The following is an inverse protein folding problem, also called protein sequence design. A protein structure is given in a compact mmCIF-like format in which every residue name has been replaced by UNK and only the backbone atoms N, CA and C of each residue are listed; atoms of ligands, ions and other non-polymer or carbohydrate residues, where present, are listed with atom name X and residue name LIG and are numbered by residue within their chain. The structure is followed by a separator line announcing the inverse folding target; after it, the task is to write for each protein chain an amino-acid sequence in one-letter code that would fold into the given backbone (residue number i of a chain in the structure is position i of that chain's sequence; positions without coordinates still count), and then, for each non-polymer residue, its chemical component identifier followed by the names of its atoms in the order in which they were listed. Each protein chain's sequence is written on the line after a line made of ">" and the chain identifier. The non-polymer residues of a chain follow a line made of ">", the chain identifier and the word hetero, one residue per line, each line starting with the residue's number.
data_IF_741152882779
#
_entry.id   IF_741152882779
#
_cell.length_a   1.000
_cell.length_b   1.000
_cell.length_c   1.000
_cell.angle_alpha   90.00
_cell.angle_beta   90.00
_cell.angle_gamma   90.00
#
_symmetry.space_group_name_H-M   'P 1'
#
loop_
_entity.id
_entity.type
_entity.pdbx_description
1 polymer ?
#
# COMPACT_ATOMS: atom_id res chain seq x y z
N UNK A 1 -4.71 -9.43 7.49
CA UNK A 1 -4.91 -8.10 6.64
C UNK A 1 -5.73 -7.26 6.26
N UNK A 2 -5.27 -5.97 6.34
CA UNK A 2 -5.92 -4.80 6.34
C UNK A 2 -6.45 -3.86 4.95
N UNK A 3 -7.01 -3.90 5.02
CA UNK A 3 -7.81 -2.73 3.30
C UNK A 3 -7.40 -1.24 3.67
N UNK A 4 -7.32 -0.27 2.62
CA UNK A 4 -7.74 1.16 2.75
C UNK A 4 -8.10 1.43 1.35
N UNK A 5 -8.50 2.60 1.15
CA UNK A 5 -9.10 3.05 -0.03
C UNK A 5 -8.37 4.33 -0.06
N UNK A 6 -7.66 4.18 -0.98
CA UNK A 6 -7.05 5.45 -1.44
C UNK A 6 -7.43 5.79 -3.08
N UNK A 7 -7.35 7.11 -3.05
CA UNK A 7 -7.47 8.05 -4.63
C UNK A 7 -6.29 8.15 -4.84
N UNK A 8 -5.91 7.68 -5.90
CA UNK A 8 -4.50 8.19 -6.64
C UNK A 8 -5.01 8.32 -8.32
N UNK A 9 -4.42 9.77 -8.70
CA UNK A 9 -4.69 10.44 -10.29
C UNK A 9 -6.11 9.69 -10.97
N UNK A 10 -7.09 10.12 -9.25
CA UNK A 10 -8.32 10.07 -10.02
C UNK A 10 -9.32 8.95 -10.07
N UNK A 11 -8.71 7.97 -9.71
CA UNK A 11 -8.61 6.28 -9.55
C UNK A 11 -8.71 5.97 -8.57
N UNK A 12 -9.98 5.20 -7.58
CA UNK A 12 -9.61 4.51 -6.13
C UNK A 12 -9.59 3.71 -6.43
N UNK A 13 -8.36 3.63 -5.32
CA UNK A 13 -7.45 2.18 -5.10
C UNK A 13 -8.78 1.27 -3.88
N UNK A 14 -7.79 0.01 -3.64
CA UNK A 14 -8.29 -0.81 -2.58
C UNK A 14 -7.00 -1.53 -2.36
N UNK A 15 -6.41 -1.19 -0.99
CA UNK A 15 -4.81 -1.47 -0.87
C UNK A 15 -5.35 -2.39 0.32
N UNK A 16 -4.48 -3.78 0.04
CA UNK A 16 -4.72 -4.89 0.93
C UNK A 16 -3.20 -4.91 1.70
N UNK A 17 -2.69 -5.46 2.63
CA UNK A 17 -1.66 -5.00 3.40
C UNK A 17 -1.79 -5.55 4.87
N UNK A 18 -0.47 -5.18 5.48
CA UNK A 18 -0.46 -5.23 6.84
C UNK A 18 0.65 -3.99 7.61
N UNK A 19 0.14 -3.51 8.33
CA UNK A 19 1.37 -2.40 9.04
C UNK A 19 2.36 -3.59 10.03
N UNK A 20 4.05 -3.07 9.36
CA UNK A 20 4.65 -3.91 10.34
C UNK A 20 5.66 -2.74 11.03
N UNK A 21 5.70 -3.53 12.26
CA UNK A 21 6.93 -2.66 13.55
C UNK A 21 8.09 -2.47 12.85
N UNK A 22 8.57 -1.48 13.21
CA UNK A 22 9.98 -0.69 13.07
C UNK A 22 10.78 -1.88 14.05
N UNK A 23 11.80 -2.65 12.94
CA UNK A 23 13.02 -3.03 13.92
C UNK A 23 14.12 -2.44 13.97
N UNK A 24 14.61 -1.85 15.07
CA UNK A 24 16.12 -1.42 15.29
C UNK A 24 17.27 -2.01 15.21
N UNK A 25 16.64 -3.17 15.09
CA UNK A 25 18.18 -4.03 15.13
C UNK A 25 18.39 -4.12 13.72
N UNK A 26 17.73 -4.17 12.70
CA UNK A 26 18.00 -3.86 11.38
C UNK A 26 17.51 -2.85 10.70
N UNK A 27 17.71 -1.90 11.38
CA UNK A 27 17.51 -0.63 10.66
C UNK A 27 15.69 -0.74 10.02
N UNK A 28 14.87 -1.69 10.11
CA UNK A 28 14.15 -1.65 9.78
C UNK A 28 12.79 -0.62 10.11
N UNK A 29 12.30 0.49 9.38
CA UNK A 29 11.41 1.67 10.22
C UNK A 29 10.04 1.33 9.96
N UNK A 30 9.85 0.23 9.61
CA UNK A 30 8.14 -0.02 9.81
C UNK A 30 7.34 0.30 8.78
N UNK A 31 6.22 0.48 8.98
CA UNK A 31 5.28 0.84 8.02
C UNK A 31 4.03 -0.01 7.14
N UNK A 32 3.69 0.47 6.21
CA UNK A 32 2.23 -0.15 5.51
C UNK A 32 3.32 -1.01 4.49
N UNK A 33 2.81 -2.60 4.30
CA UNK A 33 3.24 -3.20 3.82
C UNK A 33 2.29 -3.76 2.94
N UNK A 34 2.85 -2.93 1.41
CA UNK A 34 1.18 -3.54 0.64
C UNK A 34 1.33 -4.73 -0.10
N UNK A 35 0.56 -5.52 0.09
CA UNK A 35 0.30 -6.85 -0.49
C UNK A 35 -0.56 -7.15 -1.94
N UNK A 36 -1.81 -6.70 -1.95
CA UNK A 36 -2.86 -6.84 -3.31
C UNK A 36 -3.27 -5.57 -3.16
N UNK A 37 -3.22 -5.11 -4.54
CA UNK A 37 -4.21 -3.40 -5.24
C UNK A 37 -5.30 -3.51 -5.70
N UNK A 38 -6.38 -3.56 -5.75
CA UNK A 38 -7.43 -3.98 -6.27
C UNK A 38 -8.37 -2.56 -6.60
N UNK A 39 -8.72 -2.93 -8.05
CA UNK A 39 -9.90 -1.60 -8.69
C UNK A 39 -11.22 -2.44 -9.09
N UNK A 40 -12.08 -1.79 -8.58
CA UNK A 40 -13.82 -2.43 -9.16
C UNK A 40 -13.32 -3.94 -8.64
N UNK A 41 -12.87 -4.33 -7.43
CA UNK A 41 -12.71 -6.12 -7.10
C UNK A 41 -12.07 -6.78 -7.99
N UNK A 42 -11.28 -6.08 -8.65
CA UNK A 42 -10.50 -6.61 -9.54
C UNK A 42 -8.67 -6.68 -9.59
N UNK A 43 -7.80 -7.78 -9.42
CA UNK A 43 -7.00 -7.55 -8.92
C UNK A 43 -5.30 -6.99 -9.67
N UNK A 44 -5.92 -5.62 -9.46
CA UNK A 44 -4.28 -4.99 -10.55
C UNK A 44 -2.90 -5.15 -9.93
N UNK A 45 -2.29 -5.40 -9.35
CA UNK A 45 -1.37 -5.49 -8.43
C UNK A 45 -0.20 -5.87 -9.66
N UNK A 46 -0.52 -6.86 -9.99
CA UNK A 46 0.72 -7.90 -11.01
C UNK A 46 0.89 -6.76 -12.43
N UNK A 47 -0.02 -6.08 -12.21
CA UNK A 47 0.24 -5.07 -13.64
C UNK A 47 0.61 -3.56 -13.85
N UNK A 48 0.54 -3.49 -11.90
CA UNK A 48 0.93 -2.28 -11.91
C UNK A 48 2.68 -1.93 -11.78
N UNK A 49 3.12 -0.80 -12.21
CA UNK A 49 5.02 -0.12 -12.25
C UNK A 49 5.21 -0.62 -10.77
N UNK A 50 6.09 -0.80 -10.55
CA UNK A 50 6.93 -0.25 -9.17
C UNK A 50 6.97 0.93 -8.85
N UNK A 51 6.94 1.84 -9.55
CA UNK A 51 6.95 3.32 -9.15
C UNK A 51 4.91 3.25 -8.26
N UNK A 52 4.54 3.06 -8.97
CA UNK A 52 2.94 3.85 -9.04
C UNK A 52 3.03 2.85 -7.19
N UNK A 53 3.12 1.28 -7.13
CA UNK A 53 2.74 0.82 -6.31
C UNK A 53 3.58 1.44 -4.82
N UNK A 54 5.04 1.84 -4.97
CA UNK A 54 5.53 2.38 -3.93
C UNK A 54 4.44 3.91 -3.68
N UNK A 55 4.27 4.76 -4.64
CA UNK A 55 3.30 6.13 -4.64
C UNK A 55 2.22 5.48 -3.87
N UNK A 56 1.39 4.38 -4.17
CA UNK A 56 0.45 3.62 -3.34
C UNK A 56 0.08 3.44 -2.25
N UNK A 57 1.85 2.79 -1.29
CA UNK A 57 1.95 2.17 -0.46
C UNK A 57 2.29 3.92 0.59
N UNK A 58 3.09 4.72 -0.31
CA UNK A 58 3.42 6.02 0.79
C UNK A 58 1.93 6.86 1.39
N UNK A 59 1.04 6.49 0.21
CA UNK A 59 -0.19 7.25 0.54
C UNK A 59 -1.15 6.36 1.77
N UNK A 60 -0.77 5.69 1.88
CA UNK A 60 -1.77 4.46 3.06
C UNK A 60 -0.35 5.08 3.93
N UNK A 61 0.66 4.99 3.78
CA UNK A 61 1.09 5.36 5.10
C UNK A 61 0.59 6.32 5.79
N UNK A 62 1.21 7.00 4.57
CA UNK A 62 0.81 9.07 5.38
C UNK A 62 -0.77 9.35 5.70
N UNK A 63 -1.34 8.43 5.50
CA UNK A 63 -2.48 8.76 5.85
C UNK A 63 -3.20 8.14 7.30
N UNK A 64 -2.36 6.95 7.49
CA UNK A 64 -2.71 6.04 8.94
C UNK A 64 -1.55 6.30 9.44
N UNK A 65 -0.66 6.45 9.40
CA UNK A 65 0.35 6.59 10.86
C UNK A 65 0.59 8.09 11.20
#
# INVERSE_FOLDING_TARGET
>A
MESHRITYEGIDFEVFGNYENSEPETNYKGGWATELIKVNDVDIYWMLLPKVIERITEIVTRENY
#
